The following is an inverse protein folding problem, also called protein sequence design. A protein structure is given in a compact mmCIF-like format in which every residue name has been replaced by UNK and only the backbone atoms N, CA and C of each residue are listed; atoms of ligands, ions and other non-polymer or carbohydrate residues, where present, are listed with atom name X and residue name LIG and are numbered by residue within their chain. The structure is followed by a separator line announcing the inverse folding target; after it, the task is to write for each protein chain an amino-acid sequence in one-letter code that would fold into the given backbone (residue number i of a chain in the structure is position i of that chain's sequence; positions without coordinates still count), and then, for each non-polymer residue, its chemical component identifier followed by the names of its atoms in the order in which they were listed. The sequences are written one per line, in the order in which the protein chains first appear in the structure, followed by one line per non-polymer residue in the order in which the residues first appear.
data_IF_455359780812
#
_entry.id   IF_455359780812
#
_cell.length_a   1.000
_cell.length_b   1.000
_cell.length_c   1.000
_cell.angle_alpha   90.00
_cell.angle_beta   90.00
_cell.angle_gamma   90.00
#
_symmetry.space_group_name_H-M   'P 1'
#
loop_
_entity.id
_entity.type
_entity.pdbx_description
1 polymer ?
#
# COMPACT_ATOMS: atom_id res chain seq x y z
N UNK A 1 1.98 -17.16 10.83
CA UNK A 1 2.93 -17.22 9.65
C UNK A 1 3.17 -15.55 8.96
N UNK A 2 2.21 -14.46 9.25
CA UNK A 2 2.69 -13.21 8.89
C UNK A 2 3.44 -12.49 9.55
N UNK A 3 3.50 -13.02 11.09
CA UNK A 3 4.16 -12.12 12.10
C UNK A 3 5.66 -13.09 12.24
N UNK A 4 6.07 -13.36 11.44
CA UNK A 4 7.56 -13.85 11.42
C UNK A 4 8.29 -12.77 11.58
N UNK A 5 9.43 -12.99 12.11
CA UNK A 5 10.16 -11.91 12.19
C UNK A 5 10.79 -11.47 10.86
N UNK A 6 11.08 -12.15 10.19
CA UNK A 6 11.77 -12.55 8.32
C UNK A 6 10.70 -11.46 7.92
N UNK A 7 9.57 -11.53 8.05
CA UNK A 7 8.93 -10.31 6.78
C UNK A 7 8.75 -9.32 7.74
N UNK A 8 8.41 -8.81 8.43
CA UNK A 8 8.85 -7.60 9.16
C UNK A 8 10.02 -6.70 9.47
N UNK A 9 11.23 -7.17 8.89
CA UNK A 9 12.54 -7.06 8.46
C UNK A 9 12.49 -6.44 7.29
N UNK A 10 12.25 -7.41 6.58
CA UNK A 10 11.98 -7.16 4.82
C UNK A 10 10.68 -5.80 4.56
N UNK A 11 9.51 -5.70 5.53
CA UNK A 11 9.00 -4.26 5.27
C UNK A 11 9.66 -3.25 5.60
N UNK A 12 10.12 -3.62 6.57
CA UNK A 12 11.17 -2.07 7.55
C UNK A 12 12.19 -2.12 6.22
N UNK A 13 12.99 -3.02 5.96
CA UNK A 13 14.03 -2.24 5.08
C UNK A 13 13.75 -2.19 3.78
N UNK A 14 12.70 -2.43 3.26
CA UNK A 14 11.58 -1.66 2.04
C UNK A 14 11.31 0.26 2.23
N UNK A 15 10.92 0.21 3.90
CA UNK A 15 10.76 1.27 3.93
C UNK A 15 11.72 2.57 4.24
N UNK A 16 12.73 1.79 4.50
CA UNK A 16 14.01 2.87 4.81
C UNK A 16 14.38 2.91 3.48
N UNK A 17 14.19 2.33 2.34
CA UNK A 17 14.89 2.19 0.95
C UNK A 17 14.15 3.28 -0.10
N UNK A 18 14.17 3.97 -0.60
CA UNK A 18 13.17 5.35 -1.47
C UNK A 18 13.60 4.04 -2.91
N UNK A 19 14.37 3.86 -3.10
CA UNK A 19 14.75 2.91 -4.41
C UNK A 19 13.20 1.40 -4.50
N UNK A 20 14.10 0.65 -3.18
CA UNK A 20 12.78 -0.53 -2.95
C UNK A 20 11.66 -0.47 -2.89
N UNK A 21 11.15 0.87 -2.14
CA UNK A 21 9.96 1.10 -2.12
C UNK A 21 9.03 1.79 -3.37
N UNK A 22 10.03 2.40 -4.34
CA UNK A 22 9.92 2.68 -5.53
C UNK A 22 9.75 1.26 -6.57
N UNK A 23 10.58 0.03 -6.24
CA UNK A 23 10.07 -1.01 -6.63
C UNK A 23 8.49 -1.66 -6.64
N UNK A 24 8.19 -1.82 -5.23
CA UNK A 24 7.04 -2.37 -5.16
C UNK A 24 5.67 -1.85 -5.20
N UNK A 25 5.61 -0.04 -5.32
CA UNK A 25 4.70 0.29 -5.70
C UNK A 25 4.21 0.77 -6.96
N UNK A 26 3.14 0.84 -7.52
CA UNK A 26 2.97 1.48 -8.86
C UNK A 26 2.75 2.48 -9.18
N UNK A 27 2.50 3.43 -10.29
CA UNK A 27 1.93 4.37 -10.63
C UNK A 27 0.63 4.70 -10.90
N UNK A 28 0.60 4.87 -9.46
CA UNK A 28 -0.73 5.77 -8.87
C UNK A 28 -1.10 6.88 -9.67
N UNK A 29 -1.57 6.91 -10.90
CA UNK A 29 -2.66 8.22 -11.61
C UNK A 29 -3.98 8.61 -10.85
N UNK A 30 -4.73 7.85 -10.18
CA UNK A 30 -5.74 8.03 -9.91
C UNK A 30 -6.46 7.92 -8.54
N UNK A 31 -7.20 8.15 -7.76
CA UNK A 31 -7.81 7.37 -6.42
C UNK A 31 -8.39 6.26 -6.27
N UNK A 32 -8.10 5.34 -7.80
CA UNK A 32 -8.32 3.92 -7.77
C UNK A 32 -7.50 3.16 -6.85
N UNK A 33 -8.23 1.83 -6.41
CA UNK A 33 -7.35 0.86 -5.76
C UNK A 33 -6.74 0.14 -6.30
N UNK A 34 -5.08 -0.48 -6.53
CA UNK A 34 -4.18 -1.06 -7.04
C UNK A 34 -4.00 -2.46 -5.82
N UNK A 35 -4.15 -3.61 -6.39
CA UNK A 35 -3.32 -4.60 -5.61
C UNK A 35 -2.22 -5.29 -6.50
N UNK A 36 -1.23 -5.28 -5.67
CA UNK A 36 -0.21 -5.78 -6.24
C UNK A 36 0.12 -7.15 -5.45
N UNK A 37 0.33 -8.48 -5.85
CA UNK A 37 0.87 -9.34 -5.44
C UNK A 37 2.58 -10.02 -6.04
N UNK A 38 3.25 -10.37 -4.88
CA UNK A 38 4.37 -10.84 -5.02
C UNK A 38 5.58 -9.54 -5.01
N UNK A 39 5.29 -8.20 -5.39
CA UNK A 39 6.22 -7.35 -5.83
C UNK A 39 8.23 -7.75 -5.62
N UNK A 40 8.87 -7.14 -5.92
CA UNK A 40 10.24 -7.62 -6.03
C UNK A 40 10.50 -6.47 -5.23
N UNK A 41 11.09 -6.62 -3.71
CA UNK A 41 11.60 -7.85 -3.42
C UNK A 41 11.03 -8.90 -2.14
N UNK A 42 9.89 -8.63 -2.42
CA UNK A 42 8.58 -9.71 -1.45
C UNK A 42 7.86 -10.38 -1.48
N UNK A 43 8.25 -11.46 -2.54
CA UNK A 43 7.48 -12.10 -3.72
C UNK A 43 6.41 -13.21 -2.80
N UNK A 44 6.17 -13.38 -1.72
CA UNK A 44 5.30 -14.05 -0.51
C UNK A 44 4.23 -13.16 0.29
N UNK A 45 4.26 -11.88 -0.42
CA UNK A 45 3.70 -10.44 0.49
C UNK A 45 2.75 -10.24 -0.79
N UNK A 46 1.86 -9.47 -0.34
CA UNK A 46 0.96 -8.82 -1.39
C UNK A 46 0.78 -7.10 -0.79
N UNK A 47 0.16 -5.98 -1.62
CA UNK A 47 -0.18 -4.88 -1.08
C UNK A 47 -1.63 -4.38 -1.81
N UNK A 48 -2.18 -3.65 -1.02
CA UNK A 48 -3.86 -3.24 -1.53
C UNK A 48 -3.35 -1.66 -1.09
N UNK A 49 -3.00 -0.70 -2.36
CA UNK A 49 -2.86 0.41 -1.91
C UNK A 49 -3.71 1.50 -2.92
N UNK A 50 -4.28 2.67 -2.67
CA UNK A 50 -4.72 3.97 -3.12
C UNK A 50 -3.94 5.28 -3.01
N UNK A 51 -3.77 5.85 -3.58
CA UNK A 51 -3.35 7.27 -3.71
C UNK A 51 -4.63 8.04 -2.90
N UNK A 52 -3.99 9.05 -2.12
CA UNK A 52 -4.96 10.19 -1.33
C UNK A 52 -4.40 11.48 -1.94
N UNK A 53 -5.12 12.63 -1.73
CA UNK A 53 -4.60 14.41 -1.88
C UNK A 53 -4.29 14.59 -0.45
N UNK A 54 -2.73 15.39 -0.77
CA UNK A 54 -2.19 16.11 0.62
C UNK A 54 -2.10 17.25 0.49
N UNK A 55 -2.93 18.35 0.36
CA UNK A 55 -2.84 20.12 -0.02
C UNK A 55 -2.85 19.65 -1.74
N UNK A 56 -1.51 19.95 -2.27
CA UNK A 56 -1.18 20.31 -2.94
C UNK A 56 -0.13 19.10 -4.08
N UNK A 57 0.12 17.96 -2.90
CA UNK A 57 0.70 16.77 -3.45
C UNK A 57 -0.35 15.55 -3.44
N UNK A 58 0.33 14.36 -3.50
CA UNK A 58 -0.26 12.96 -3.39
C UNK A 58 0.35 12.28 -2.27
N UNK A 59 0.08 11.27 -1.96
CA UNK A 59 0.72 10.22 -0.91
C UNK A 59 -0.19 8.79 -1.36
N UNK A 60 0.33 7.92 -0.86
CA UNK A 60 -0.31 6.52 -0.97
C UNK A 60 -0.41 6.14 0.76
N UNK A 61 -1.78 5.01 0.34
CA UNK A 61 -1.96 4.66 2.02
C UNK A 61 -2.22 3.12 1.30
N UNK A 62 -1.38 2.16 1.65
CA UNK A 62 -2.44 0.70 1.69
C UNK A 62 -2.02 -0.30 3.00
N UNK A 63 -2.49 -1.51 2.50
CA UNK A 63 -2.62 -2.49 3.50
C UNK A 63 -1.26 -3.73 2.95
N UNK A 64 -0.54 -4.16 3.70
CA UNK A 64 0.72 -5.11 3.77
C UNK A 64 0.13 -6.33 4.44
N UNK A 65 -0.12 -7.99 2.87
CA UNK A 65 -0.41 -8.21 3.97
C UNK A 65 0.32 -10.02 3.04
N UNK A 66 -0.43 -11.31 3.78
CA UNK A 66 -0.31 -12.37 2.85
C UNK A 66 -0.81 -12.52 1.53
N UNK A 67 -0.26 -12.98 0.44
CA UNK A 67 -0.63 -13.43 -1.02
C UNK A 67 -2.57 -13.51 -0.99
N UNK A 68 -2.77 -14.21 -0.12
CA UNK A 68 -4.18 -15.05 0.20
C UNK A 68 -4.83 -14.10 1.24
N UNK A 69 -5.51 -13.10 1.26
CA UNK A 69 -6.25 -12.25 1.43
C UNK A 69 -7.85 -12.09 1.35
N UNK A 70 -8.64 -11.00 1.75
CA UNK A 70 -9.97 -10.88 1.87
C UNK A 70 -9.64 -9.50 1.10
N UNK A 71 -9.34 -9.72 -0.39
CA UNK A 71 -9.22 -8.81 -1.02
C UNK A 71 -10.58 -7.90 -1.34
N UNK A 72 -11.90 -8.37 -1.43
CA UNK A 72 -13.59 -7.83 -1.48
C UNK A 72 -13.16 -6.53 -0.41
N UNK A 73 -13.05 -7.20 1.03
CA UNK A 73 -12.77 -6.37 2.20
C UNK A 73 -11.92 -5.64 2.33
N UNK A 74 -11.06 -5.55 1.69
CA UNK A 74 -9.78 -4.78 2.16
C UNK A 74 -9.80 -3.18 1.18
N UNK A 75 -10.14 -3.64 -0.23
CA UNK A 75 -10.26 -2.95 -1.30
C UNK A 75 -11.36 -1.60 -0.40
N UNK A 76 -12.28 -2.22 -0.20
CA UNK A 76 -13.07 -1.26 0.71
C UNK A 76 -12.80 -0.62 1.48
N UNK A 77 -12.22 -0.84 2.61
CA UNK A 77 -11.50 -0.32 3.92
C UNK A 77 -10.37 0.78 3.31
N UNK A 78 -9.27 0.54 1.91
CA UNK A 78 -8.25 0.90 1.49
C UNK A 78 -9.18 2.47 0.88
N UNK A 79 -9.62 2.01 -0.06
CA UNK A 79 -10.45 3.13 -0.92
C UNK A 79 -11.28 4.38 0.25
N UNK A 80 -11.81 3.61 0.73
CA UNK A 80 -13.03 4.55 1.90
C UNK A 80 -11.81 5.22 2.70
N UNK A 81 -10.89 4.73 2.94
CA UNK A 81 -9.92 5.50 3.98
C UNK A 81 -9.48 6.29 3.35
N UNK A 82 -8.52 6.28 2.12
CA UNK A 82 -7.76 7.35 0.90
C UNK A 82 -8.74 8.34 0.61
N UNK A 83 -9.90 8.50 0.03
CA UNK A 83 -10.94 9.28 0.52
C UNK A 83 -11.35 9.95 1.79
N UNK A 84 -11.35 9.40 2.40
CA UNK A 84 -11.55 10.22 4.14
C UNK A 84 -10.38 11.19 4.02
N UNK A 85 -8.98 10.55 4.21
CA UNK A 85 -7.98 11.05 4.42
C UNK A 85 -7.73 12.60 3.24
N UNK A 86 -8.18 12.12 1.56
CA UNK A 86 -8.43 13.23 1.01
C UNK A 86 -9.64 14.23 1.32
N UNK A 87 -10.15 13.89 1.89
CA UNK A 87 -11.37 15.12 2.52
C UNK A 87 -10.76 15.53 3.61
N UNK A 88 -10.09 15.27 4.61
CA UNK A 88 -9.46 16.00 5.87
C UNK A 88 -8.35 16.64 5.52
N UNK A 89 -7.44 16.01 4.21
CA UNK A 89 -6.36 17.45 4.03
C UNK A 89 -7.00 18.04 2.44
N UNK A 90 -8.24 18.46 2.38
CA UNK A 90 -8.93 19.29 1.63
C UNK A 90 -9.46 20.90 2.30
N UNK A 91 -8.85 20.81 3.87
CA UNK A 91 -9.12 22.01 4.53
C UNK A 91 -7.28 22.77 4.73
#
# INVERSE_FOLDING_TARGET
EFADQKHLSQIMNICESEELLLQCLPNLSGEDVEIIVGPPPISDLGLIVSSYSLGSGKGILGIVGPTRMNYQKLVQIVSFTAKKMSELWKS
#
